data_IF_451652113084
#
_entry.id   IF_451652113084
#
_cell.length_a   1.000
_cell.length_b   1.000
_cell.length_c   1.000
_cell.angle_alpha   90.00
_cell.angle_beta   90.00
_cell.angle_gamma   90.00
#
_symmetry.space_group_name_H-M   'P 1'
#
loop_
_entity.id
_entity.type
_entity.pdbx_description
1 polymer ?
#
# COMPACT_ATOMS: atom_id res chain seq x y z
N UNK A 1 -15.07 -3.18 1.79
CA UNK A 1 -14.85 -2.57 3.44
C UNK A 1 -13.24 -1.33 3.47
N UNK A 2 -13.74 -0.60 4.45
CA UNK A 2 -12.94 0.24 5.00
C UNK A 2 -11.84 -0.01 6.22
N UNK A 3 -11.08 0.42 5.14
CA UNK A 3 -9.07 -0.10 5.79
C UNK A 3 -9.13 0.99 7.20
N UNK A 4 -8.78 1.05 7.97
CA UNK A 4 -8.66 2.22 9.45
C UNK A 4 -7.17 2.96 8.83
N UNK A 5 -6.68 4.03 8.82
CA UNK A 5 -5.52 4.81 7.96
C UNK A 5 -4.58 4.20 9.16
N UNK A 6 -4.39 3.81 10.41
CA UNK A 6 -3.47 3.62 11.56
C UNK A 6 -3.11 2.32 11.72
N UNK A 7 -3.71 1.02 10.02
CA UNK A 7 -3.57 -0.03 9.89
C UNK A 7 -2.29 -0.22 9.33
N UNK A 8 -1.59 -0.98 10.36
CA UNK A 8 -0.16 -1.13 9.19
C UNK A 8 -0.43 -1.96 8.11
N UNK A 9 0.61 -1.50 7.30
CA UNK A 9 0.88 -2.31 6.08
C UNK A 9 2.45 -2.30 5.81
N UNK A 10 2.94 -3.41 4.51
CA UNK A 10 3.81 -3.57 3.50
C UNK A 10 3.46 -3.38 2.04
N UNK A 11 4.04 -2.15 1.18
CA UNK A 11 4.05 -2.14 0.04
C UNK A 11 4.86 -2.27 -0.57
N UNK A 12 4.67 -2.83 -1.77
CA UNK A 12 5.96 -3.83 -2.65
C UNK A 12 5.39 -3.03 -4.04
N UNK A 13 6.33 -2.34 -5.01
CA UNK A 13 6.34 -2.42 -6.46
C UNK A 13 7.29 -3.44 -7.11
N UNK A 14 6.92 -4.41 -7.51
CA UNK A 14 7.70 -5.40 -7.40
C UNK A 14 8.35 -6.02 -6.76
N UNK A 15 9.29 -6.51 -6.61
CA UNK A 15 10.61 -6.82 -5.77
C UNK A 15 10.61 -5.76 -4.40
N UNK A 16 10.33 -4.21 -4.76
CA UNK A 16 10.96 -3.69 -3.91
C UNK A 16 10.24 -2.87 -2.74
N UNK A 17 10.43 -2.99 -1.59
CA UNK A 17 9.66 -2.36 -0.52
C UNK A 17 9.67 -1.00 -0.41
N UNK A 18 8.52 -0.28 -0.60
CA UNK A 18 8.37 0.99 -1.25
C UNK A 18 8.00 1.77 0.24
N UNK A 19 7.16 0.97 1.21
CA UNK A 19 6.62 2.07 2.17
C UNK A 19 6.27 -0.04 3.49
N UNK A 20 6.58 0.79 4.32
CA UNK A 20 5.82 -0.28 5.61
C UNK A 20 5.74 0.95 6.65
N UNK A 21 4.29 0.91 7.40
CA UNK A 21 3.65 1.72 8.43
C UNK A 21 2.30 1.46 8.28
N UNK A 22 1.67 2.62 9.16
CA UNK A 22 0.38 3.45 8.97
C UNK A 22 0.25 3.05 7.44
N UNK A 23 -1.19 3.06 6.79
CA UNK A 23 -1.66 3.26 5.72
C UNK A 23 -1.69 4.55 5.48
N UNK A 24 -2.02 5.33 6.67
CA UNK A 24 -2.01 7.04 6.29
C UNK A 24 -0.90 7.64 5.79
N UNK A 25 0.28 6.98 6.49
CA UNK A 25 1.75 7.39 5.98
C UNK A 25 2.20 6.71 4.58
N UNK A 26 1.69 5.26 4.31
CA UNK A 26 2.22 4.67 3.24
C UNK A 26 1.56 5.51 2.05
N UNK A 27 0.51 5.55 1.60
CA UNK A 27 -0.25 5.94 0.80
C UNK A 27 0.10 7.07 -0.30
N UNK A 28 0.95 7.95 0.12
CA UNK A 28 1.51 9.24 -0.57
C UNK A 28 2.94 8.35 -1.48
N UNK A 29 3.49 7.38 -0.92
CA UNK A 29 4.44 6.35 -1.58
C UNK A 29 3.12 5.25 -2.62
N UNK A 30 2.65 4.94 -1.95
CA UNK A 30 1.63 4.10 -2.98
C UNK A 30 1.11 4.89 -4.23
N UNK A 31 0.75 5.28 -3.83
CA UNK A 31 0.00 6.56 -5.21
C UNK A 31 1.11 6.91 -6.24
N UNK A 32 2.11 7.74 -5.61
CA UNK A 32 3.42 7.82 -6.44
C UNK A 32 3.80 6.60 -7.52
N UNK A 33 4.02 5.23 -6.66
CA UNK A 33 4.70 4.48 -7.59
C UNK A 33 3.35 4.51 -8.32
N UNK A 34 1.98 3.97 -8.08
CA UNK A 34 1.18 3.84 -9.22
C UNK A 34 1.27 4.55 -10.31
N UNK A 35 0.97 5.62 -9.70
CA UNK A 35 0.56 6.66 -10.89
C UNK A 35 2.43 6.48 -11.87
N UNK A 36 3.77 6.28 -11.40
CA UNK A 36 4.58 6.00 -12.12
C UNK A 36 4.03 4.68 -13.23
N UNK A 37 3.51 4.43 -13.18
CA UNK A 37 2.97 2.91 -13.89
C UNK A 37 3.94 1.43 -12.94
N UNK A 38 4.10 1.64 -12.07
CA UNK A 38 4.51 0.52 -11.24
C UNK A 38 3.65 -0.38 -10.66
N UNK A 39 3.86 -1.31 -10.76
CA UNK A 39 2.60 -2.71 -10.44
C UNK A 39 2.63 -2.77 -8.68
N UNK A 40 1.69 -2.12 -7.94
CA UNK A 40 1.67 -2.15 -6.64
C UNK A 40 1.35 -3.10 -5.79
N UNK A 41 2.11 -3.69 -4.58
CA UNK A 41 1.15 -4.91 -3.71
C UNK A 41 0.94 -4.05 -2.10
N UNK A 42 -0.07 -4.36 -1.73
CA UNK A 42 -0.49 -3.84 -0.46
C UNK A 42 -0.83 -5.23 0.58
N UNK A 43 0.41 -5.10 1.48
CA UNK A 43 -0.31 -6.25 2.35
C UNK A 43 -0.86 -5.70 3.68
N UNK A 44 -1.65 -6.32 4.97
CA UNK A 44 -1.73 -6.16 5.96
C UNK A 44 -0.34 -6.70 6.64
N UNK A 45 0.13 -5.99 7.73
CA UNK A 45 1.70 -6.21 7.99
C UNK A 45 1.13 -7.07 9.38
N UNK A 46 -0.03 -7.70 9.75
CA UNK A 46 -0.74 -8.31 10.82
C UNK A 46 -0.93 -9.59 10.43
N UNK A 47 -1.44 -9.73 9.37
CA UNK A 47 -1.76 -11.35 8.84
C UNK A 47 -1.51 -11.64 7.33
N UNK A 48 -0.96 -10.95 6.55
CA UNK A 48 -0.82 -10.94 5.27
C UNK A 48 -1.27 -10.80 4.35
N UNK A 49 -2.64 -10.25 4.34
CA UNK A 49 -3.53 -10.66 3.27
C UNK A 49 -3.38 -8.99 2.26
N UNK A 50 -3.95 -9.52 1.08
CA UNK A 50 -3.96 -8.49 0.29
C UNK A 50 -4.73 -7.09 0.73
N UNK A 51 -4.49 -6.12 0.45
CA UNK A 51 -5.37 -5.35 0.63
C UNK A 51 -5.56 -4.56 -0.42
N UNK A 52 -6.40 -4.82 -1.52
CA UNK A 52 -6.82 -3.75 -3.01
C UNK A 52 -7.63 -2.20 -2.47
N UNK A 53 -6.70 -1.23 -2.85
CA UNK A 53 -6.63 0.24 -3.11
C UNK A 53 -7.16 0.73 -4.13
N UNK A 54 -8.12 1.15 -4.59
CA UNK A 54 -8.85 2.19 -5.57
C UNK A 54 -8.04 3.71 -5.25
N UNK A 55 -6.70 3.52 -6.45
CA UNK A 55 -5.82 4.63 -6.52
C UNK A 55 -6.32 5.42 -7.34
N UNK A 56 -7.62 5.26 -7.67
CA UNK A 56 -8.51 6.24 -9.09
C UNK A 56 -8.57 7.63 -8.19
N UNK A 57 -7.64 8.36 -8.48
CA UNK A 57 -8.09 9.96 -8.32
C UNK A 57 -6.73 10.83 -8.13
#
# INVERSE_FOLDING_TARGET
MTIPPDRPVLAFAGDRLIARGPLGEALAAIHAASGAGEAVLVFDAADGRVIDLDLRG
#
